data_IF_672445709706
#
_entry.id   IF_672445709706
#
_cell.length_a   1.000
_cell.length_b   1.000
_cell.length_c   1.000
_cell.angle_alpha   90.00
_cell.angle_beta   90.00
_cell.angle_gamma   90.00
#
_symmetry.space_group_name_H-M   'P 1'
#
loop_
_entity.id
_entity.type
_entity.pdbx_description
1 polymer ?
2 non-polymer ?
3 water ?
#
# COMPACT_ATOMS: atom_id res chain seq x y z
N UNK A 4 6.02 -2.28 16.23
CA UNK A 4 5.76 -1.66 14.94
C UNK A 4 4.76 -2.50 14.08
N UNK A 5 4.27 -3.63 14.60
CA UNK A 5 3.23 -4.38 13.90
C UNK A 5 1.84 -3.91 14.31
N UNK A 6 1.68 -2.87 15.17
CA UNK A 6 0.35 -2.41 15.56
C UNK A 6 -0.26 -1.44 14.52
N UNK A 7 -1.56 -1.24 14.60
CA UNK A 7 -2.30 -0.45 13.61
C UNK A 7 -1.74 0.91 13.35
N UNK A 8 -1.44 1.68 14.40
CA UNK A 8 -0.93 3.05 14.25
C UNK A 8 0.30 3.19 13.36
N UNK A 9 1.28 2.32 13.55
CA UNK A 9 2.50 2.31 12.77
C UNK A 9 2.20 1.98 11.28
N UNK A 10 1.42 0.93 11.01
CA UNK A 10 1.14 0.48 9.64
C UNK A 10 0.27 1.53 8.93
N UNK A 11 -0.68 2.14 9.67
CA UNK A 11 -1.52 3.19 9.09
C UNK A 11 -0.66 4.35 8.66
N UNK A 12 0.31 4.75 9.50
CA UNK A 12 1.20 5.87 9.13
C UNK A 12 2.03 5.50 7.87
N UNK A 13 2.50 4.24 7.75
CA UNK A 13 3.20 3.80 6.52
C UNK A 13 2.27 3.91 5.31
N UNK A 14 1.02 3.45 5.45
CA UNK A 14 0.10 3.44 4.32
C UNK A 14 -0.25 4.89 3.93
N UNK A 15 -0.44 5.75 4.91
CA UNK A 15 -0.74 7.20 4.69
C UNK A 15 0.45 7.89 4.04
N UNK A 16 1.67 7.65 4.55
CA UNK A 16 2.88 8.24 3.96
C UNK A 16 3.00 7.84 2.48
N UNK A 17 2.69 6.54 2.18
CA UNK A 17 2.83 6.11 0.77
C UNK A 17 1.82 6.83 -0.14
N UNK A 18 0.54 6.99 0.34
CA UNK A 18 -0.42 7.69 -0.52
C UNK A 18 -0.06 9.17 -0.69
N UNK A 19 0.56 9.78 0.35
CA UNK A 19 1.00 11.16 0.23
C UNK A 19 2.18 11.30 -0.77
N UNK A 20 3.01 10.28 -0.85
CA UNK A 20 4.13 10.23 -1.79
C UNK A 20 3.52 10.14 -3.22
N UNK A 21 2.54 9.26 -3.41
CA UNK A 21 1.93 9.09 -4.73
C UNK A 21 1.18 10.37 -5.19
N UNK A 22 0.50 11.00 -4.25
CA UNK A 22 -0.23 12.25 -4.57
C UNK A 22 0.62 13.51 -4.58
N UNK A 23 1.91 13.37 -4.36
CA UNK A 23 2.89 14.45 -4.33
C UNK A 23 2.58 15.50 -3.26
N UNK A 24 2.12 15.03 -2.11
CA UNK A 24 1.81 15.85 -0.95
C UNK A 24 2.47 15.33 0.36
N UNK A 25 3.81 15.17 0.41
CA UNK A 25 4.45 14.78 1.68
C UNK A 25 4.08 15.73 2.82
N UNK A 26 3.79 15.19 4.00
CA UNK A 26 3.38 15.99 5.14
C UNK A 26 4.55 16.80 5.68
N UNK A 27 4.40 18.13 5.78
CA UNK A 27 5.49 18.95 6.32
C UNK A 27 5.66 18.87 7.84
N UNK A 28 5.25 17.74 8.42
CA UNK A 28 5.34 17.47 9.85
C UNK A 28 6.26 16.31 10.16
N UNK A 29 7.50 16.64 10.61
CA UNK A 29 8.58 15.73 11.02
C UNK A 29 9.26 15.00 9.85
N UNK A 30 8.49 14.64 8.83
CA UNK A 30 9.03 13.94 7.67
C UNK A 30 8.95 12.45 7.85
N UNK A 31 8.83 11.69 6.75
CA UNK A 31 8.71 10.23 6.88
C UNK A 31 9.86 9.56 7.61
N UNK A 32 9.58 8.45 8.29
CA UNK A 32 10.61 7.68 8.99
C UNK A 32 11.58 7.02 8.00
N UNK A 33 12.64 6.37 8.54
CA UNK A 33 13.62 5.58 7.79
C UNK A 33 12.89 4.45 7.10
N UNK A 34 11.91 3.81 7.78
CA UNK A 34 11.13 2.72 7.17
C UNK A 34 10.36 3.27 6.00
N UNK A 35 9.60 4.37 6.20
CA UNK A 35 8.80 4.93 5.14
C UNK A 35 9.62 5.33 3.94
N UNK A 36 10.76 5.97 4.19
CA UNK A 36 11.70 6.36 3.12
C UNK A 36 12.13 5.17 2.28
N UNK A 37 12.48 4.01 2.94
CA UNK A 37 12.89 2.86 2.15
C UNK A 37 11.70 2.27 1.40
N UNK A 38 10.54 2.16 2.08
CA UNK A 38 9.35 1.59 1.46
C UNK A 38 8.88 2.39 0.26
N UNK A 39 8.94 3.73 0.29
CA UNK A 39 8.44 4.54 -0.83
C UNK A 39 9.22 4.24 -2.15
N UNK A 40 10.55 4.05 -2.06
CA UNK A 40 11.35 3.77 -3.22
C UNK A 40 11.03 2.36 -3.78
N UNK A 41 10.96 1.36 -2.89
CA UNK A 41 10.68 -0.01 -3.36
C UNK A 41 9.25 -0.18 -3.84
N UNK A 42 8.29 0.36 -3.08
CA UNK A 42 6.88 0.28 -3.50
C UNK A 42 6.60 1.04 -4.80
N UNK A 43 7.23 2.23 -5.00
CA UNK A 43 7.02 2.97 -6.26
C UNK A 43 7.54 2.15 -7.48
N UNK A 44 8.67 1.46 -7.33
CA UNK A 44 9.22 0.63 -8.42
C UNK A 44 8.26 -0.49 -8.75
N UNK A 45 7.74 -1.18 -7.74
CA UNK A 45 6.76 -2.26 -7.97
C UNK A 45 5.51 -1.69 -8.57
N UNK A 46 5.05 -0.51 -8.09
CA UNK A 46 3.82 0.10 -8.63
C UNK A 46 3.92 0.32 -10.15
N UNK A 47 5.04 0.85 -10.64
CA UNK A 47 5.19 1.09 -12.10
C UNK A 47 5.11 -0.25 -12.87
N UNK A 48 5.75 -1.28 -12.31
CA UNK A 48 5.70 -2.62 -12.90
C UNK A 48 4.28 -3.17 -12.92
N UNK A 49 3.56 -3.14 -11.79
CA UNK A 49 2.19 -3.62 -11.74
C UNK A 49 1.27 -2.79 -12.66
N UNK A 50 1.50 -1.46 -12.77
CA UNK A 50 0.67 -0.61 -13.66
C UNK A 50 0.77 -1.12 -15.12
N UNK A 51 1.97 -1.52 -15.55
CA UNK A 51 2.22 -2.07 -16.89
C UNK A 51 1.60 -3.47 -17.01
N UNK A 52 1.90 -4.40 -16.07
CA UNK A 52 1.39 -5.77 -16.10
C UNK A 52 -0.14 -5.87 -16.01
N UNK A 53 -0.79 -4.97 -15.27
CA UNK A 53 -2.25 -4.98 -15.09
C UNK A 53 -2.98 -3.97 -15.99
N UNK A 54 -2.30 -3.38 -16.97
CA UNK A 54 -2.91 -2.36 -17.82
C UNK A 54 -4.22 -2.80 -18.50
N UNK A 55 -4.31 -4.04 -19.02
CA UNK A 55 -5.56 -4.51 -19.66
C UNK A 55 -6.73 -4.66 -18.67
N UNK A 56 -6.42 -4.95 -17.42
CA UNK A 56 -7.44 -5.11 -16.39
C UNK A 56 -7.86 -3.73 -15.87
N UNK A 57 -6.88 -2.85 -15.61
CA UNK A 57 -7.15 -1.53 -15.07
C UNK A 57 -7.96 -0.69 -16.06
N UNK A 58 -7.65 -0.80 -17.37
CA UNK A 58 -8.44 -0.08 -18.38
C UNK A 58 -9.88 -0.56 -18.38
N UNK A 59 -10.10 -1.86 -18.13
CA UNK A 59 -11.42 -2.49 -18.08
C UNK A 59 -12.30 -1.98 -16.93
N UNK A 60 -11.72 -1.33 -15.89
CA UNK A 60 -12.53 -0.84 -14.78
C UNK A 60 -12.39 0.65 -14.53
N UNK A 61 -13.46 1.25 -14.01
CA UNK A 61 -13.47 2.64 -13.60
C UNK A 61 -13.60 2.60 -12.09
N UNK A 62 -12.62 3.15 -11.35
CA UNK A 62 -12.67 3.15 -9.89
C UNK A 62 -13.48 4.36 -9.43
N UNK A 63 -14.80 4.22 -9.51
CA UNK A 63 -15.76 5.30 -9.25
C UNK A 63 -15.96 5.66 -7.80
N UNK A 64 -15.51 4.83 -6.87
CA UNK A 64 -15.74 5.07 -5.44
C UNK A 64 -14.77 4.25 -4.57
N UNK A 65 -14.72 4.55 -3.28
CA UNK A 65 -13.88 3.79 -2.35
C UNK A 65 -14.29 2.30 -2.30
N UNK A 66 -15.62 2.00 -2.34
CA UNK A 66 -16.09 0.61 -2.33
C UNK A 66 -15.54 -0.13 -3.56
N UNK A 67 -15.43 0.56 -4.73
CA UNK A 67 -14.88 -0.10 -5.93
C UNK A 67 -13.40 -0.41 -5.69
N UNK A 68 -12.66 0.55 -5.10
CA UNK A 68 -11.23 0.40 -4.83
C UNK A 68 -11.01 -0.79 -3.87
N UNK A 69 -11.84 -0.89 -2.84
CA UNK A 69 -11.79 -1.99 -1.88
C UNK A 69 -12.01 -3.35 -2.54
N UNK A 70 -13.00 -3.43 -3.46
CA UNK A 70 -13.31 -4.68 -4.17
C UNK A 70 -12.11 -5.11 -5.00
N UNK A 71 -11.51 -4.15 -5.72
CA UNK A 71 -10.35 -4.45 -6.55
C UNK A 71 -9.13 -4.88 -5.70
N UNK A 72 -8.94 -4.21 -4.54
CA UNK A 72 -7.83 -4.46 -3.61
C UNK A 72 -7.98 -5.88 -3.07
N UNK A 73 -9.19 -6.26 -2.65
CA UNK A 73 -9.47 -7.60 -2.15
C UNK A 73 -9.26 -8.69 -3.16
N UNK A 74 -9.66 -8.47 -4.40
CA UNK A 74 -9.49 -9.47 -5.45
C UNK A 74 -8.01 -9.70 -5.82
N UNK A 75 -7.21 -8.63 -5.87
CA UNK A 75 -5.78 -8.77 -6.13
C UNK A 75 -5.10 -9.38 -4.91
N UNK A 76 -5.38 -8.84 -3.72
CA UNK A 76 -4.75 -9.29 -2.48
C UNK A 76 -5.13 -10.72 -2.08
N UNK A 77 -6.38 -11.13 -2.35
CA UNK A 77 -6.84 -12.48 -2.06
C UNK A 77 -6.08 -13.48 -2.88
N UNK A 78 -5.80 -13.18 -4.15
CA UNK A 78 -5.05 -14.11 -4.99
C UNK A 78 -3.55 -14.02 -4.74
N UNK A 79 -3.03 -12.84 -4.33
CA UNK A 79 -1.61 -12.68 -4.07
C UNK A 79 -1.19 -13.54 -2.85
N UNK A 80 -2.09 -13.71 -1.85
CA UNK A 80 -1.77 -14.46 -0.64
C UNK A 80 -2.53 -15.80 -0.48
N UNK A 81 -3.25 -16.27 -1.50
CA UNK A 81 -4.02 -17.51 -1.36
C UNK A 81 -3.16 -18.75 -1.04
N UNK A 82 -1.94 -18.91 -1.62
CA UNK A 82 -1.10 -20.07 -1.26
C UNK A 82 -0.62 -20.07 0.22
N UNK A 83 -1.02 -19.04 0.98
CA UNK A 83 -0.70 -18.88 2.39
C UNK A 83 0.71 -18.39 2.68
N UNK A 84 1.55 -18.21 1.64
CA UNK A 84 2.92 -17.78 1.92
C UNK A 84 2.96 -16.23 1.99
N UNK A 85 3.69 -15.73 2.96
CA UNK A 85 3.88 -14.31 3.17
C UNK A 85 5.37 -14.07 3.08
N UNK A 86 5.78 -13.02 2.37
CA UNK A 86 7.17 -12.59 2.28
C UNK A 86 7.14 -11.05 2.07
N UNK A 87 8.29 -10.42 2.24
CA UNK A 87 8.34 -8.96 2.14
C UNK A 87 7.97 -8.42 0.75
N UNK A 88 8.31 -9.13 -0.34
CA UNK A 88 7.94 -8.66 -1.68
C UNK A 88 6.43 -8.62 -1.85
N UNK A 89 5.72 -9.60 -1.25
CA UNK A 89 4.26 -9.59 -1.33
C UNK A 89 3.68 -8.40 -0.52
N UNK A 90 4.32 -8.09 0.61
CA UNK A 90 3.84 -6.97 1.44
C UNK A 90 4.10 -5.64 0.71
N UNK A 91 5.24 -5.49 0.01
CA UNK A 91 5.47 -4.26 -0.80
C UNK A 91 4.37 -4.09 -1.86
N UNK A 92 3.93 -5.23 -2.47
CA UNK A 92 2.85 -5.22 -3.48
C UNK A 92 1.56 -4.60 -2.95
N UNK A 93 1.29 -4.77 -1.62
CA UNK A 93 0.07 -4.18 -1.04
C UNK A 93 0.13 -2.65 -1.16
N UNK A 94 1.30 -2.07 -0.81
CA UNK A 94 1.44 -0.61 -0.89
C UNK A 94 1.42 -0.16 -2.37
N UNK A 95 2.10 -0.89 -3.25
CA UNK A 95 2.12 -0.57 -4.67
C UNK A 95 0.68 -0.51 -5.21
N UNK A 96 -0.16 -1.50 -4.80
CA UNK A 96 -1.53 -1.54 -5.27
C UNK A 96 -2.39 -0.41 -4.71
N UNK A 97 -2.21 -0.03 -3.44
CA UNK A 97 -2.95 1.11 -2.91
C UNK A 97 -2.54 2.41 -3.66
N UNK A 98 -1.30 2.51 -4.12
CA UNK A 98 -0.86 3.67 -4.91
C UNK A 98 -1.61 3.72 -6.24
N UNK A 99 -1.80 2.55 -6.86
CA UNK A 99 -2.55 2.47 -8.12
C UNK A 99 -4.00 2.86 -7.87
N UNK A 100 -4.59 2.41 -6.75
CA UNK A 100 -5.98 2.73 -6.45
C UNK A 100 -6.17 4.20 -6.23
N UNK A 101 -5.24 4.87 -5.51
CA UNK A 101 -5.40 6.30 -5.27
C UNK A 101 -5.29 7.11 -6.58
N UNK A 102 -4.45 6.68 -7.53
CA UNK A 102 -4.33 7.34 -8.84
C UNK A 102 -5.63 7.22 -9.59
N UNK A 103 -6.18 6.00 -9.62
CA UNK A 103 -7.43 5.73 -10.31
C UNK A 103 -8.60 6.49 -9.69
N UNK A 104 -8.64 6.60 -8.37
CA UNK A 104 -9.70 7.34 -7.69
C UNK A 104 -9.55 8.83 -7.97
N UNK A 105 -8.32 9.36 -7.97
CA UNK A 105 -8.12 10.80 -8.23
C UNK A 105 -8.75 11.23 -9.56
N UNK A 106 -8.65 10.38 -10.57
CA UNK A 106 -9.16 10.67 -11.89
C UNK A 106 -10.61 10.30 -12.06
N UNK A 107 -11.04 9.15 -11.48
CA UNK A 107 -12.35 8.56 -11.72
C UNK A 107 -13.39 8.57 -10.60
N UNK A 108 -13.08 9.01 -9.38
CA UNK A 108 -14.04 9.00 -8.27
C UNK A 108 -15.18 9.96 -8.60
N UNK A 109 -16.45 9.52 -8.51
CA UNK A 109 -17.57 10.42 -8.85
C UNK A 109 -17.65 11.67 -7.93
N UNK A 110 -17.52 11.51 -6.61
CA UNK A 110 -17.63 12.65 -5.70
C UNK A 110 -16.30 12.82 -4.97
N UNK A 111 -15.38 13.65 -5.51
CA UNK A 111 -14.05 13.78 -4.89
C UNK A 111 -14.10 14.27 -3.48
N UNK A 112 -13.19 13.77 -2.65
CA UNK A 112 -13.12 14.15 -1.25
C UNK A 112 -11.62 14.18 -0.91
N UNK A 113 -11.12 15.25 -0.28
CA UNK A 113 -9.70 15.33 0.05
C UNK A 113 -9.24 14.29 1.09
N UNK A 114 -10.18 13.65 1.79
CA UNK A 114 -9.82 12.66 2.79
C UNK A 114 -9.84 11.22 2.25
N UNK A 115 -10.12 11.02 0.94
CA UNK A 115 -10.18 9.69 0.34
C UNK A 115 -8.92 8.87 0.59
N UNK A 116 -7.71 9.50 0.56
CA UNK A 116 -6.50 8.71 0.81
C UNK A 116 -6.47 8.15 2.21
N UNK A 117 -7.06 8.86 3.19
CA UNK A 117 -7.10 8.35 4.56
C UNK A 117 -8.00 7.09 4.67
N UNK A 118 -9.05 7.00 3.84
CA UNK A 118 -9.96 5.84 3.88
C UNK A 118 -9.32 4.64 3.25
N UNK A 119 -8.61 4.85 2.15
CA UNK A 119 -7.92 3.75 1.46
C UNK A 119 -6.79 3.23 2.39
N UNK A 120 -6.04 4.16 3.04
CA UNK A 120 -4.94 3.82 3.96
C UNK A 120 -5.45 2.97 5.10
N UNK A 121 -6.68 3.28 5.60
CA UNK A 121 -7.23 2.58 6.73
C UNK A 121 -7.50 1.15 6.34
N UNK A 122 -8.16 0.91 5.18
CA UNK A 122 -8.46 -0.46 4.79
C UNK A 122 -7.23 -1.25 4.40
N UNK A 123 -6.19 -0.56 3.89
CA UNK A 123 -4.92 -1.21 3.61
C UNK A 123 -4.25 -1.63 4.92
N UNK A 124 -4.25 -0.73 5.93
CA UNK A 124 -3.63 -1.06 7.22
C UNK A 124 -4.40 -2.19 7.93
N UNK A 125 -5.74 -2.21 7.78
CA UNK A 125 -6.56 -3.28 8.34
C UNK A 125 -6.15 -4.64 7.69
N UNK A 126 -5.99 -4.66 6.35
CA UNK A 126 -5.60 -5.88 5.64
C UNK A 126 -4.23 -6.36 6.08
N UNK A 127 -3.22 -5.45 6.09
CA UNK A 127 -1.88 -5.82 6.50
C UNK A 127 -1.88 -6.36 7.93
N UNK A 128 -2.54 -5.64 8.85
CA UNK A 128 -2.55 -6.07 10.24
C UNK A 128 -3.22 -7.42 10.42
N UNK A 129 -4.42 -7.62 9.88
CA UNK A 129 -5.16 -8.87 10.03
C UNK A 129 -4.53 -10.07 9.33
N UNK A 130 -3.96 -9.87 8.14
CA UNK A 130 -3.47 -10.98 7.36
C UNK A 130 -2.02 -11.27 7.48
N UNK A 131 -1.20 -10.25 7.85
CA UNK A 131 0.24 -10.42 7.90
C UNK A 131 0.91 -9.92 9.14
N UNK A 132 0.18 -9.31 10.09
CA UNK A 132 0.83 -8.72 11.26
C UNK A 132 1.66 -9.69 12.09
N UNK A 133 1.16 -10.89 12.30
CA UNK A 133 1.86 -11.95 13.07
C UNK A 133 3.23 -12.28 12.39
N UNK A 134 3.17 -12.54 11.07
CA UNK A 134 4.36 -12.81 10.25
C UNK A 134 5.32 -11.66 10.34
N UNK A 135 4.84 -10.40 10.20
CA UNK A 135 5.76 -9.25 10.28
C UNK A 135 6.52 -9.21 11.62
N UNK A 136 5.81 -9.38 12.73
CA UNK A 136 6.46 -9.34 14.06
C UNK A 136 7.54 -10.45 14.19
N UNK A 137 7.18 -11.67 13.83
CA UNK A 137 8.10 -12.82 13.91
C UNK A 137 9.33 -12.62 13.02
N UNK A 138 9.19 -11.83 11.93
CA UNK A 138 10.31 -11.61 11.03
C UNK A 138 11.03 -10.30 11.20
N UNK A 139 10.89 -9.71 12.39
CA UNK A 139 11.65 -8.53 12.78
C UNK A 139 10.97 -7.18 12.66
N UNK A 140 9.72 -7.18 12.33
CA UNK A 140 8.98 -5.93 12.13
C UNK A 140 9.51 -5.16 10.93
N UNK A 141 9.11 -3.88 10.86
CA UNK A 141 9.57 -3.00 9.79
C UNK A 141 11.01 -2.60 10.00
N UNK A 142 11.44 -2.33 11.25
CA UNK A 142 12.79 -1.83 11.49
C UNK A 142 13.90 -2.90 11.44
N UNK A 143 13.63 -4.12 11.92
CA UNK A 143 14.66 -5.18 11.88
C UNK A 143 14.38 -6.29 10.84
N UNK A 144 13.31 -6.15 10.08
CA UNK A 144 12.98 -7.11 9.05
C UNK A 144 13.02 -6.41 7.72
N UNK A 145 11.97 -5.65 7.45
CA UNK A 145 11.86 -4.95 6.17
C UNK A 145 13.03 -4.05 5.86
N UNK A 146 13.37 -3.10 6.76
CA UNK A 146 14.43 -2.14 6.45
C UNK A 146 15.76 -2.87 6.23
N UNK A 147 16.04 -3.89 7.04
CA UNK A 147 17.32 -4.62 6.88
C UNK A 147 17.43 -5.32 5.52
N UNK A 148 16.33 -5.83 5.02
CA UNK A 148 16.32 -6.49 3.73
C UNK A 148 16.43 -5.52 2.54
N UNK A 149 15.73 -4.37 2.63
CA UNK A 149 15.62 -3.49 1.47
C UNK A 149 16.42 -2.22 1.48
N UNK A 150 17.00 -1.80 2.62
CA UNK A 150 17.83 -0.61 2.62
C UNK A 150 19.11 -0.86 1.75
N UNK A 151 19.75 0.21 1.29
CA UNK A 151 21.00 0.04 0.52
C UNK A 151 22.08 -0.71 1.32
N UNK A 152 22.93 -1.58 0.69
CA UNK A 152 24.01 -2.33 1.38
C UNK A 152 25.24 -1.44 1.68
X LIG B 1 -8.90 -8.89 -14.27
X LIG B 1 -9.90 -7.87 -14.76
X LIG B 1 -11.72 -6.25 -14.29
X LIG B 1 -9.44 -6.30 -11.91
X LIG B 1 -8.64 -6.66 -10.84
X LIG B 1 -7.56 -5.88 -10.47
X LIG B 1 -7.27 -4.72 -11.15
X LIG B 1 -8.07 -4.34 -12.20
X LIG B 1 -9.15 -5.12 -12.58
X LIG B 1 -10.00 -7.62 -15.96
X LIG B 1 -7.46 -8.41 -14.27
X LIG B 1 -10.68 -7.20 -13.88
X LIG B 1 -10.54 -7.22 -12.41
X LIG B 1 -11.94 -6.82 -11.91
X LIG B 1 -12.72 -6.36 -13.17
#
# INVERSE_FOLDING_TARGET
GMTDCEFGYIYRLAQDYLQCVLQIPQPGSGPSKTSRVLQNVAFSVQKEVEKNLKSCLDNVNVVSVDTARTLFNQVMEKEFEDGIINWGRIVTIFAFEGILIKKLLRQQIAPDVDTYKEISYFVAEFIMNNTGEWIRQNGGWENGFVKKFEPK
A1H7Q C1 C2 C3 C7 C8 C9 C10 C11 C12 O C N C6 C5 C4
#
